data_IF_581894828172
#
_entry.id   IF_581894828172
#
_cell.length_a   1.000
_cell.length_b   1.000
_cell.length_c   1.000
_cell.angle_alpha   90.00
_cell.angle_beta   90.00
_cell.angle_gamma   90.00
#
_symmetry.space_group_name_H-M   'P 1'
#
loop_
_entity.id
_entity.type
_entity.pdbx_description
1 polymer ?
#
# COMPACT_ATOMS: atom_id res chain seq x y z
N UNK A 1 -4.26 16.32 4.29
CA UNK A 1 -4.20 15.96 6.24
C UNK A 1 -3.33 17.51 6.79
N UNK A 2 -2.63 17.95 6.58
CA UNK A 2 -2.03 19.17 7.38
C UNK A 2 -3.36 19.90 7.63
N UNK A 3 -3.74 20.43 6.99
CA UNK A 3 -4.91 21.37 6.66
C UNK A 3 -5.99 21.23 8.05
N UNK A 4 -6.19 20.25 7.81
CA UNK A 4 -7.30 19.26 9.16
C UNK A 4 -6.71 19.14 10.41
N UNK A 5 -4.88 18.77 10.30
CA UNK A 5 -4.59 18.18 11.84
C UNK A 5 -3.27 19.49 12.70
N UNK A 6 -3.09 20.18 11.90
CA UNK A 6 -2.22 21.30 12.10
C UNK A 6 -3.18 22.26 13.03
N UNK A 7 -4.13 22.98 12.37
CA UNK A 7 -4.75 24.05 13.48
C UNK A 7 -5.63 23.21 14.66
N UNK A 8 -5.22 21.98 14.98
CA UNK A 8 -6.02 22.06 16.30
C UNK A 8 -5.36 22.09 17.34
N UNK A 9 -5.68 22.64 18.29
CA UNK A 9 -4.64 22.59 19.53
C UNK A 9 -4.71 21.77 20.53
N UNK A 10 -4.35 20.59 20.13
CA UNK A 10 -3.90 19.24 20.78
C UNK A 10 -2.45 19.23 21.38
N UNK A 11 -2.31 19.49 22.59
CA UNK A 11 -1.14 19.15 23.69
C UNK A 11 -1.62 18.05 24.43
N UNK A 12 -1.12 16.83 24.53
CA UNK A 12 -0.66 15.90 25.25
C UNK A 12 0.32 16.13 25.89
N UNK A 13 0.18 15.62 27.18
CA UNK A 13 1.29 15.61 28.24
C UNK A 13 1.97 13.86 28.75
N UNK A 14 3.22 13.81 27.96
CA UNK A 14 3.28 12.01 28.19
C UNK A 14 3.64 12.12 29.75
N UNK A 15 2.62 11.48 30.67
CA UNK A 15 3.07 11.55 32.59
C UNK A 15 4.88 11.00 32.56
N UNK A 16 4.95 10.23 31.89
CA UNK A 16 5.98 9.09 31.99
C UNK A 16 7.55 9.70 31.64
N UNK A 17 7.11 10.37 30.89
CA UNK A 17 8.75 11.24 29.95
C UNK A 17 8.75 12.69 30.19
N UNK A 18 7.84 13.28 30.27
CA UNK A 18 7.63 14.93 30.39
C UNK A 18 7.81 15.46 29.17
N UNK A 19 7.69 14.97 28.20
CA UNK A 19 7.41 15.56 26.71
C UNK A 19 5.93 15.67 26.77
N UNK A 20 5.81 16.96 25.74
CA UNK A 20 4.50 17.32 25.06
C UNK A 20 4.30 17.09 23.94
N UNK A 21 3.13 15.95 23.46
CA UNK A 21 2.79 16.05 21.75
C UNK A 21 2.17 17.05 21.80
N UNK A 22 2.19 17.68 20.15
CA UNK A 22 1.56 18.95 19.78
C UNK A 22 1.22 18.07 18.40
N UNK A 23 0.20 19.04 17.84
CA UNK A 23 -0.76 18.46 16.52
C UNK A 23 0.19 18.12 15.50
N UNK A 24 1.62 18.88 15.25
CA UNK A 24 2.13 18.46 14.26
C UNK A 24 3.03 17.53 14.33
N UNK A 25 3.29 16.65 15.37
CA UNK A 25 3.50 15.04 15.82
C UNK A 25 2.65 14.41 15.18
N UNK A 26 1.35 14.54 15.74
CA UNK A 26 0.10 13.58 14.54
C UNK A 26 -0.22 13.47 13.61
N UNK A 27 0.50 14.93 12.90
CA UNK A 27 0.74 15.26 11.73
C UNK A 27 2.22 14.22 10.73
N UNK A 28 3.19 13.94 11.37
CA UNK A 28 4.37 13.13 11.11
C UNK A 28 3.65 11.93 11.27
N UNK A 29 2.90 11.25 12.36
CA UNK A 29 2.76 10.17 12.24
C UNK A 29 1.87 9.71 11.60
N UNK A 30 0.78 10.16 11.20
CA UNK A 30 -0.43 10.13 10.48
C UNK A 30 0.46 10.01 9.10
N UNK A 31 1.37 10.55 8.45
CA UNK A 31 2.17 10.48 7.36
C UNK A 31 3.35 9.39 7.47
N UNK A 32 3.57 9.23 8.37
CA UNK A 32 4.43 7.97 8.40
C UNK A 32 4.08 6.82 8.23
N UNK A 33 2.51 6.51 9.06
CA UNK A 33 1.35 5.12 9.18
C UNK A 33 1.34 5.04 7.29
N UNK A 34 1.64 6.26 6.82
CA UNK A 34 0.70 5.65 5.04
C UNK A 34 2.11 4.84 4.60
N UNK A 35 3.28 5.04 5.12
CA UNK A 35 4.49 4.51 4.26
C UNK A 35 4.53 2.65 4.94
N UNK A 36 4.41 2.19 5.78
CA UNK A 36 4.27 1.18 6.49
C UNK A 36 2.91 0.39 5.43
N UNK A 37 1.79 0.66 5.69
CA UNK A 37 0.86 0.30 5.14
C UNK A 37 0.79 0.08 3.77
N UNK A 38 1.84 1.06 3.00
CA UNK A 38 1.95 0.97 1.21
C UNK A 38 3.28 -0.24 1.12
N UNK A 39 4.09 -0.60 2.11
CA UNK A 39 4.88 -1.60 1.60
C UNK A 39 4.17 -2.73 2.10
N UNK A 40 3.35 -2.99 3.06
CA UNK A 40 2.69 -4.13 3.11
C UNK A 40 2.03 -4.17 1.93
N UNK A 41 1.01 -3.20 1.73
CA UNK A 41 0.27 -3.53 0.27
C UNK A 41 1.28 -4.00 -0.66
N UNK A 42 2.32 -3.61 -1.27
CA UNK A 42 3.40 -3.42 -2.10
C UNK A 42 3.77 -5.07 -1.74
N UNK A 43 4.27 -5.50 -0.86
CA UNK A 43 4.20 -7.15 -0.76
C UNK A 43 3.65 -8.00 -0.91
N UNK A 44 2.37 -7.50 -1.05
CA UNK A 44 1.07 -8.56 -1.67
C UNK A 44 0.38 -8.33 -3.53
N UNK A 45 1.56 -7.73 -4.13
CA UNK A 45 1.26 -7.37 -5.29
C UNK A 45 2.21 -8.45 -6.14
N UNK A 46 1.48 -9.01 -6.64
CA UNK A 46 2.41 -10.13 -7.70
C UNK A 46 3.08 -9.44 -8.70
N UNK A 47 4.50 -10.28 -9.34
CA UNK A 47 5.11 -9.47 -10.10
C UNK A 47 5.02 -9.07 -11.00
N UNK A 48 5.31 -7.80 -11.49
CA UNK A 48 5.09 -7.09 -13.25
C UNK A 48 4.61 -8.11 -14.23
N UNK A 49 4.32 -8.06 -14.81
CA UNK A 49 3.94 -9.08 -16.45
C UNK A 49 5.32 -9.25 -17.38
N UNK A 50 5.78 -7.81 -16.81
CA UNK A 50 7.21 -7.45 -18.11
C UNK A 50 8.63 -8.07 -17.54
N UNK A 51 8.32 -8.16 -15.92
CA UNK A 51 9.77 -8.82 -15.42
C UNK A 51 9.66 -10.86 -15.69
N UNK A 52 8.28 -10.97 -15.25
CA UNK A 52 8.09 -12.31 -15.85
C UNK A 52 8.35 -12.83 -17.21
N UNK A 53 8.24 -11.97 -18.03
CA UNK A 53 8.15 -12.35 -19.40
C UNK A 53 10.07 -12.16 -19.75
N UNK A 54 10.43 -11.13 -19.01
CA UNK A 54 12.06 -11.28 -19.20
C UNK A 54 13.04 -11.83 -18.72
N UNK A 55 12.17 -12.84 -17.68
CA UNK A 55 13.12 -13.71 -16.62
C UNK A 55 12.69 -15.11 -17.46
N UNK A 56 12.17 -15.45 -18.46
CA UNK A 56 11.18 -16.48 -18.87
C UNK A 56 10.97 -17.42 -18.16
N UNK A 57 9.80 -16.96 -17.05
CA UNK A 57 9.39 -17.33 -16.25
C UNK A 57 7.35 -17.91 -16.57
N UNK A 58 7.21 -17.76 -17.80
CA UNK A 58 5.98 -18.03 -18.84
C UNK A 58 5.17 -18.88 -17.77
N UNK A 59 5.11 -19.92 -17.36
CA UNK A 59 4.10 -20.63 -16.56
C UNK A 59 3.09 -19.28 -15.51
N UNK A 60 4.35 -18.88 -14.63
CA UNK A 60 3.60 -18.02 -13.74
C UNK A 60 2.99 -16.62 -14.87
N UNK A 61 3.67 -16.06 -15.48
CA UNK A 61 3.16 -15.30 -16.43
C UNK A 61 1.88 -15.36 -17.05
N UNK A 62 1.42 -16.62 -17.82
CA UNK A 62 0.29 -17.19 -18.49
C UNK A 62 -0.80 -16.96 -17.09
N UNK A 63 0.04 -17.33 -15.74
CA UNK A 63 -1.31 -17.48 -14.82
C UNK A 63 -1.56 -16.15 -14.16
N UNK A 64 -0.61 -14.85 -14.52
CA UNK A 64 -0.77 -13.89 -13.90
C UNK A 64 -2.12 -13.45 -15.04
N UNK A 65 -1.59 -13.25 -16.07
CA UNK A 65 -2.29 -12.75 -16.92
C UNK A 65 -3.84 -13.28 -17.45
N UNK A 66 -4.10 -14.69 -16.99
CA UNK A 66 -5.28 -15.28 -17.05
C UNK A 66 -6.10 -14.74 -15.67
N UNK A 67 -5.08 -14.28 -14.26
CA UNK A 67 -5.92 -13.66 -13.32
C UNK A 67 -6.76 -12.58 -13.44
N UNK A 68 -5.38 -11.70 -14.09
CA UNK A 68 -6.09 -10.30 -14.31
C UNK A 68 -7.36 -10.47 -15.78
N UNK A 69 -6.86 -11.10 -16.94
CA UNK A 69 -8.06 -11.32 -17.19
C UNK A 69 -9.44 -11.71 -17.10
N UNK A 70 -9.39 -12.76 -16.16
CA UNK A 70 -10.68 -12.64 -15.31
C UNK A 70 -11.48 -11.99 -14.41
N UNK A 71 -10.37 -11.19 -13.64
CA UNK A 71 -10.40 -9.99 -13.22
C UNK A 71 -11.32 -8.54 -13.71
N UNK A 72 -10.57 -8.53 -14.91
CA UNK A 72 -11.75 -7.60 -15.61
C UNK A 72 -12.48 -7.18 -16.42
N UNK A 73 -12.63 -8.84 -16.70
CA UNK A 73 -14.04 -9.00 -17.67
C UNK A 73 -14.72 -10.08 -16.95
N UNK A 74 -14.64 -10.52 -15.32
CA UNK A 74 -15.51 -11.67 -15.38
C UNK A 74 -15.77 -13.43 -16.00
N UNK A 75 -14.81 -13.45 -17.31
CA UNK A 75 -15.05 -14.60 -18.01
C UNK A 75 -14.08 -15.72 -16.91
N UNK A 76 -14.08 -17.19 -17.31
CA UNK A 76 -13.29 -18.19 -16.99
C UNK A 76 -12.04 -17.94 -17.59
N UNK A 77 -10.88 -18.28 -16.97
CA UNK A 77 -9.69 -18.27 -16.72
C UNK A 77 -8.97 -18.74 -18.42
N UNK A 78 -10.05 -20.38 -18.53
CA UNK A 78 -9.44 -20.93 -19.82
C UNK A 78 -9.38 -20.59 -21.41
N UNK A 79 -10.89 -19.49 -21.15
CA UNK A 79 -11.01 -18.34 -21.90
C UNK A 79 -10.10 -17.21 -22.50
N UNK A 80 -8.94 -17.38 -21.78
CA UNK A 80 -7.70 -16.30 -21.92
C UNK A 80 -6.98 -17.01 -23.38
N UNK A 81 -7.36 -18.20 -23.97
CA UNK A 81 -6.41 -18.93 -25.33
C UNK A 81 -7.40 -18.88 -26.26
#
# INVERSE_FOLDING_TARGET
LGWAIIPQNFTYRVPFFGFFIKSWNLYLVSCSLLAPFLALWLAFLPETPKYLAETGQHTKLINLLQDIYQTNTGNPRETYL
#
